data_IF_087768753475
#
_entry.id   IF_087768753475
#
_cell.length_a   1.000
_cell.length_b   1.000
_cell.length_c   1.000
_cell.angle_alpha   90.00
_cell.angle_beta   90.00
_cell.angle_gamma   90.00
#
_symmetry.space_group_name_H-M   'P 1'
#
loop_
_entity.id
_entity.type
_entity.pdbx_description
1 polymer ?
#
# COMPACT_ATOMS: atom_id res chain seq x y z
N UNK A 1 62.07 -55.50 -25.87
CA UNK A 1 63.27 -55.72 -25.26
C UNK A 1 63.23 -54.48 -24.06
N UNK A 2 62.93 -55.23 -22.40
CA UNK A 2 64.08 -55.91 -21.80
C UNK A 2 64.93 -54.56 -21.20
N UNK A 3 65.12 -54.05 -19.77
CA UNK A 3 65.79 -54.18 -18.60
C UNK A 3 67.00 -53.73 -18.54
N UNK A 4 67.50 -53.14 -17.58
CA UNK A 4 67.41 -53.46 -16.42
C UNK A 4 67.32 -52.53 -14.98
N UNK A 5 68.30 -52.07 -14.72
CA UNK A 5 68.15 -51.99 -12.77
C UNK A 5 70.32 -51.45 -12.51
N UNK A 6 70.17 -50.93 -11.00
CA UNK A 6 69.33 -51.12 -9.86
C UNK A 6 69.85 -49.96 -9.26
N UNK A 7 69.30 -50.01 -7.91
CA UNK A 7 69.19 -48.93 -6.93
C UNK A 7 70.70 -49.04 -5.86
N UNK A 8 70.99 -47.62 -5.10
CA UNK A 8 71.11 -47.91 -3.79
C UNK A 8 70.53 -46.75 -2.77
N UNK A 9 71.25 -47.30 -1.35
CA UNK A 9 70.00 -46.21 -0.27
C UNK A 9 71.09 -45.94 0.62
N UNK A 10 71.03 -44.63 1.60
CA UNK A 10 71.43 -45.19 2.75
C UNK A 10 70.32 -43.99 3.49
N UNK A 11 70.57 -43.97 4.83
CA UNK A 11 69.33 -43.12 5.55
C UNK A 11 69.94 -41.84 6.92
N UNK A 12 68.90 -40.89 6.93
CA UNK A 12 68.80 -40.15 7.91
C UNK A 12 69.54 -39.88 9.35
N UNK A 13 69.80 -38.72 10.18
CA UNK A 13 69.63 -38.61 11.47
C UNK A 13 68.92 -36.87 11.53
N UNK A 14 68.33 -37.32 12.57
CA UNK A 14 67.63 -35.95 13.68
C UNK A 14 68.95 -35.13 14.15
N UNK A 15 69.14 -33.92 14.48
CA UNK A 15 68.97 -33.23 15.90
C UNK A 15 68.74 -31.68 16.02
N UNK A 16 67.93 -31.02 16.87
CA UNK A 16 67.86 -29.79 17.70
C UNK A 16 68.16 -29.87 18.77
N UNK A 17 68.89 -28.73 19.33
CA UNK A 17 68.46 -27.78 20.09
C UNK A 17 68.80 -26.43 19.92
N UNK A 18 68.08 -25.11 20.27
CA UNK A 18 68.70 -24.07 21.14
C UNK A 18 69.38 -24.12 22.28
N UNK A 19 69.18 -22.32 22.99
CA UNK A 19 69.11 -21.81 23.13
C UNK A 19 69.87 -20.13 23.48
N UNK A 20 69.47 -19.01 24.14
CA UNK A 20 69.49 -17.59 24.89
C UNK A 20 70.53 -16.93 23.92
N UNK A 21 70.47 -15.50 24.45
CA UNK A 21 69.69 -14.54 25.04
C UNK A 21 69.22 -13.53 23.95
N UNK A 22 68.25 -12.83 25.24
CA UNK A 22 67.62 -11.53 24.74
C UNK A 22 67.91 -9.99 25.98
N UNK A 23 67.26 -9.05 25.33
CA UNK A 23 68.29 -8.04 25.47
C UNK A 23 67.20 -6.79 24.99
N UNK A 24 66.13 -6.42 25.63
CA UNK A 24 65.48 -5.04 24.99
C UNK A 24 66.25 -3.86 25.12
N UNK A 25 65.93 -2.74 24.46
CA UNK A 25 65.48 -1.44 24.67
C UNK A 25 64.73 -0.35 24.15
N UNK A 26 63.50 0.33 24.25
CA UNK A 26 62.40 1.10 24.15
C UNK A 26 62.87 2.41 24.04
N UNK A 27 62.17 2.99 23.15
CA UNK A 27 62.16 4.73 23.03
C UNK A 27 61.34 5.14 22.09
N UNK A 28 60.27 5.72 21.99
CA UNK A 28 59.35 5.93 21.27
C UNK A 28 59.72 7.20 19.99
N UNK A 29 59.39 7.11 18.93
CA UNK A 29 58.89 8.00 17.81
C UNK A 29 57.59 8.15 17.51
N UNK A 30 56.62 9.08 17.69
CA UNK A 30 55.19 9.19 17.70
C UNK A 30 54.48 9.86 16.19
N UNK A 31 54.31 9.71 15.09
CA UNK A 31 53.45 10.42 14.01
C UNK A 31 53.12 9.32 12.91
N UNK A 32 51.65 8.81 13.05
CA UNK A 32 51.27 8.22 12.32
C UNK A 32 49.15 7.94 12.18
N UNK A 33 49.29 7.72 14.02
CA UNK A 33 48.02 6.75 14.12
C UNK A 33 46.48 7.94 14.13
N UNK A 34 46.97 9.23 14.11
CA UNK A 34 45.28 10.08 14.36
C UNK A 34 44.73 9.94 13.06
N UNK A 35 45.17 10.32 11.91
CA UNK A 35 44.14 10.56 10.58
C UNK A 35 43.64 9.51 10.13
N UNK A 36 44.22 8.05 10.33
CA UNK A 36 43.04 6.77 10.01
C UNK A 36 41.61 6.83 10.62
N UNK A 37 41.60 6.96 12.07
CA UNK A 37 40.66 6.84 12.87
C UNK A 37 39.62 8.70 12.82
N UNK A 38 40.33 9.05 11.80
CA UNK A 38 39.26 10.42 11.55
C UNK A 38 38.78 10.26 10.36
N UNK A 39 39.36 9.98 9.68
CA UNK A 39 38.86 9.42 7.80
C UNK A 39 37.80 8.41 7.84
N UNK A 40 38.05 7.44 8.42
CA UNK A 40 36.71 6.04 8.63
C UNK A 40 35.31 6.82 9.55
N UNK A 41 35.19 7.22 10.10
CA UNK A 41 34.15 7.92 10.71
C UNK A 41 33.39 8.94 9.71
N UNK A 42 34.59 10.13 8.94
CA UNK A 42 34.23 10.78 8.07
C UNK A 42 33.53 10.05 7.16
N UNK A 43 33.73 9.33 5.90
CA UNK A 43 33.35 8.21 5.71
C UNK A 43 32.15 7.81 5.47
N UNK A 44 31.93 7.18 6.84
CA UNK A 44 30.56 6.59 7.00
C UNK A 44 29.68 7.64 7.63
N UNK A 45 29.82 8.49 7.88
CA UNK A 45 28.88 9.69 8.01
C UNK A 45 28.58 10.65 7.12
N UNK A 46 29.35 11.03 6.16
CA UNK A 46 28.93 11.63 5.11
C UNK A 46 27.93 10.33 3.86
N UNK A 47 28.20 9.44 3.84
CA UNK A 47 27.44 8.08 3.44
C UNK A 47 25.90 7.88 3.79
N UNK A 48 26.09 7.83 5.51
CA UNK A 48 25.16 7.92 6.15
C UNK A 48 23.94 9.50 5.88
N UNK A 49 25.02 10.21 5.63
CA UNK A 49 24.36 11.78 5.34
C UNK A 49 23.64 11.83 3.81
N UNK A 50 24.59 10.90 2.89
CA UNK A 50 23.86 11.33 1.79
C UNK A 50 22.72 10.07 1.59
N UNK A 51 22.89 8.76 2.18
CA UNK A 51 21.43 7.95 2.16
C UNK A 51 20.12 8.89 3.26
N UNK A 52 20.34 9.27 4.12
CA UNK A 52 19.35 10.15 4.63
C UNK A 52 18.97 11.05 3.65
N UNK A 53 19.31 12.32 3.29
CA UNK A 53 19.07 13.35 2.02
C UNK A 53 18.48 12.48 1.05
N UNK A 54 18.97 11.07 0.55
CA UNK A 54 18.68 10.26 -0.78
C UNK A 54 16.95 9.68 -0.47
N UNK A 55 17.11 9.97 1.19
CA UNK A 55 15.41 9.29 1.61
C UNK A 55 14.82 10.60 1.78
N UNK A 56 15.26 11.43 2.36
CA UNK A 56 14.38 12.90 2.48
C UNK A 56 14.15 13.39 0.99
N UNK A 57 14.99 13.25 -0.11
CA UNK A 57 14.51 13.59 -1.51
C UNK A 57 13.49 12.72 -1.91
N UNK A 58 13.50 11.04 -1.72
CA UNK A 58 12.30 10.20 -2.01
C UNK A 58 10.66 10.80 -1.51
N UNK A 59 10.91 11.12 -0.16
CA UNK A 59 9.55 11.71 0.72
C UNK A 59 9.53 12.88 0.34
N UNK A 60 10.03 14.20 -0.38
CA UNK A 60 9.45 14.95 -1.04
C UNK A 60 9.36 15.15 -2.41
N UNK A 61 9.85 14.16 -3.06
CA UNK A 61 9.33 13.97 -4.45
C UNK A 61 7.42 13.13 -4.37
N UNK A 62 7.61 12.19 -3.64
CA UNK A 62 6.53 11.37 -3.58
C UNK A 62 5.35 12.54 -2.84
N UNK A 63 5.69 13.98 -2.08
CA UNK A 63 4.46 14.45 -1.68
C UNK A 63 4.55 15.53 -2.65
N UNK A 64 5.22 16.12 -3.48
CA UNK A 64 4.90 16.43 -4.52
C UNK A 64 4.24 16.21 -5.67
N UNK A 65 4.18 14.96 -6.28
CA UNK A 65 3.42 14.30 -7.09
C UNK A 65 2.22 13.97 -6.51
N UNK A 66 2.10 14.00 -5.08
CA UNK A 66 0.86 13.47 -4.73
C UNK A 66 -0.10 15.09 -4.72
N UNK A 67 0.65 16.02 -4.52
CA UNK A 67 -0.14 17.65 -4.60
C UNK A 67 -0.60 17.90 -5.97
N UNK A 68 1.01 17.40 -6.85
CA UNK A 68 0.34 17.45 -8.21
C UNK A 68 -0.47 16.57 -8.66
N UNK A 69 -1.48 15.55 -8.31
CA UNK A 69 -2.52 15.01 -8.25
C UNK A 69 -3.27 15.01 -7.90
N UNK A 70 -3.59 15.40 -6.73
CA UNK A 70 -4.72 16.30 -6.12
C UNK A 70 -5.45 17.52 -6.94
N UNK A 71 -4.13 18.47 -7.42
CA UNK A 71 -4.35 19.95 -7.97
C UNK A 71 -4.89 19.29 -9.47
N UNK A 72 -4.43 18.07 -10.05
CA UNK A 72 -4.32 17.75 -11.65
C UNK A 72 -6.33 17.27 -11.56
N UNK A 73 -6.77 16.34 -10.57
CA UNK A 73 -7.72 15.74 -10.80
C UNK A 73 -9.40 16.92 -10.36
N UNK A 74 -8.35 17.10 -9.25
CA UNK A 74 -9.76 18.52 -8.60
C UNK A 74 -10.00 19.37 -10.00
N UNK A 75 -9.35 19.96 -10.85
CA UNK A 75 -9.06 20.90 -12.05
C UNK A 75 -9.54 20.12 -13.08
N UNK A 76 -9.39 18.97 -13.40
CA UNK A 76 -10.11 18.20 -14.25
C UNK A 76 -11.35 17.87 -13.62
N UNK A 77 -11.81 17.50 -12.60
CA UNK A 77 -13.71 17.99 -11.91
C UNK A 77 -14.74 18.69 -12.73
N UNK A 78 -13.46 20.00 -11.81
CA UNK A 78 -14.03 21.33 -12.21
C UNK A 78 -14.12 21.90 -13.79
N UNK A 79 -13.45 21.64 -14.44
CA UNK A 79 -13.33 21.83 -15.91
C UNK A 79 -14.01 20.93 -16.63
N UNK A 80 -14.68 19.31 -16.20
CA UNK A 80 -15.79 18.49 -16.51
C UNK A 80 -17.06 18.88 -16.28
N UNK A 81 -17.58 19.79 -15.21
CA UNK A 81 -18.73 20.08 -14.37
C UNK A 81 -18.85 21.32 -14.08
N UNK A 82 -17.71 22.63 -14.51
CA UNK A 82 -18.31 23.71 -13.98
C UNK A 82 -18.86 23.52 -12.26
N UNK A 83 -18.30 22.78 -11.40
CA UNK A 83 -19.33 22.67 -10.50
C UNK A 83 -19.12 23.84 -9.58
N UNK A 84 -18.42 24.78 -9.30
CA UNK A 84 -18.16 25.94 -9.11
C UNK A 84 -19.88 27.05 -9.24
N UNK A 85 -20.05 26.74 -10.44
CA UNK A 85 -21.22 27.47 -11.27
C UNK A 85 -22.68 26.88 -10.78
N UNK A 86 -22.55 25.69 -10.01
CA UNK A 86 -23.92 24.59 -9.96
C UNK A 86 -24.25 25.10 -8.68
N UNK A 87 -25.90 24.99 -8.76
CA UNK A 87 -26.89 25.38 -7.17
C UNK A 87 -26.28 23.82 -5.57
N UNK A 88 -26.58 23.47 -5.20
CA UNK A 88 -26.23 22.97 -4.15
C UNK A 88 -27.18 21.09 -4.60
N UNK A 89 -28.19 21.80 -5.00
CA UNK A 89 -29.43 21.19 -5.86
C UNK A 89 -28.75 20.40 -6.96
N UNK A 90 -28.20 20.78 -7.66
CA UNK A 90 -27.96 20.35 -9.17
C UNK A 90 -26.61 19.50 -8.81
N UNK A 91 -25.97 20.22 -8.04
CA UNK A 91 -24.79 19.41 -7.72
C UNK A 91 -24.79 18.20 -7.02
N UNK A 92 -25.71 17.91 -6.21
CA UNK A 92 -26.06 16.37 -5.66
C UNK A 92 -26.90 15.54 -6.97
N UNK A 93 -27.75 16.27 -7.51
CA UNK A 93 -28.45 15.83 -9.39
C UNK A 93 -26.73 15.20 -10.40
N UNK A 94 -26.03 15.62 -9.89
CA UNK A 94 -24.79 15.39 -11.04
C UNK A 94 -24.32 13.97 -10.48
N UNK A 95 -24.39 13.40 -9.08
CA UNK A 95 -24.04 12.21 -8.33
C UNK A 95 -25.12 11.26 -8.77
N UNK A 96 -24.62 10.85 -10.10
CA UNK A 96 -25.68 9.37 -10.24
C UNK A 96 -25.25 8.35 -10.40
N UNK A 97 -26.44 7.21 -9.93
CA UNK A 97 -25.92 5.82 -9.52
C UNK A 97 -25.65 6.04 -8.53
N UNK A 98 -24.48 4.55 -8.36
CA UNK A 98 -23.37 4.19 -7.32
C UNK A 98 -22.75 5.90 -6.50
N UNK A 99 -22.52 6.82 -7.44
CA UNK A 99 -22.11 8.41 -6.68
C UNK A 99 -23.05 8.42 -5.90
N UNK A 100 -24.30 9.11 -6.36
CA UNK A 100 -25.63 9.24 -5.63
C UNK A 100 -25.57 8.63 -4.40
N UNK A 101 -25.90 7.28 -4.11
CA UNK A 101 -26.20 6.04 -3.65
C UNK A 101 -24.84 6.46 -2.10
N UNK A 102 -23.63 6.72 -2.80
CA UNK A 102 -22.68 6.34 -1.73
C UNK A 102 -23.14 8.33 -0.96
N UNK A 103 -22.74 9.04 -1.86
CA UNK A 103 -23.17 10.38 -0.94
C UNK A 103 -24.23 10.89 -0.27
N UNK A 104 -25.91 10.17 -0.52
CA UNK A 104 -26.69 10.49 0.18
C UNK A 104 -26.56 9.32 1.55
N UNK A 105 -25.69 8.47 1.63
CA UNK A 105 -25.50 7.41 2.86
C UNK A 105 -24.86 8.23 3.92
N UNK A 106 -23.53 9.25 3.43
CA UNK A 106 -22.79 10.25 3.91
C UNK A 106 -23.80 11.41 4.43
N UNK A 107 -24.60 11.61 3.70
CA UNK A 107 -25.36 12.99 4.07
C UNK A 107 -26.36 12.50 5.06
N UNK A 108 -26.79 11.19 5.26
CA UNK A 108 -27.77 11.22 6.38
C UNK A 108 -27.27 10.83 7.59
N UNK A 109 -25.43 10.34 7.59
CA UNK A 109 -24.22 10.58 8.55
C UNK A 109 -24.39 11.97 9.12
N UNK A 110 -24.18 12.69 8.70
CA UNK A 110 -24.16 14.39 8.83
C UNK A 110 -25.42 15.16 8.97
N UNK A 111 -26.64 14.81 8.42
CA UNK A 111 -27.71 15.42 8.74
C UNK A 111 -28.47 14.85 10.35
N UNK A 112 -28.41 14.28 10.29
CA UNK A 112 -28.41 13.31 11.83
C UNK A 112 -28.05 14.28 12.82
N UNK A 113 -28.76 13.96 13.95
CA UNK A 113 -28.77 15.02 15.13
C UNK A 113 -27.89 14.37 15.90
N UNK A 114 -27.35 12.97 16.01
CA UNK A 114 -26.62 12.26 16.34
C UNK A 114 -25.84 11.48 15.45
N UNK A 115 -24.35 10.78 15.89
CA UNK A 115 -23.61 10.06 14.87
C UNK A 115 -24.14 8.45 15.24
N UNK A 116 -24.77 8.08 16.54
CA UNK A 116 -25.45 7.07 16.84
C UNK A 116 -26.85 7.17 16.37
N UNK A 117 -27.32 7.85 15.83
CA UNK A 117 -28.50 7.60 15.21
C UNK A 117 -28.51 7.78 13.82
N UNK A 118 -27.60 8.57 12.72
CA UNK A 118 -27.36 8.06 11.50
C UNK A 118 -27.02 7.05 11.41
N UNK A 119 -25.74 6.26 12.02
CA UNK A 119 -25.19 5.15 12.14
C UNK A 119 -26.04 4.10 12.12
N UNK A 120 -26.88 4.08 13.08
CA UNK A 120 -28.40 3.42 13.75
C UNK A 120 -29.14 3.11 12.08
N UNK A 121 -29.55 4.42 11.24
CA UNK A 121 -30.60 4.48 10.52
C UNK A 121 -30.04 4.27 9.05
N UNK A 122 -28.36 4.01 9.11
CA UNK A 122 -27.89 3.54 7.78
C UNK A 122 -27.30 1.57 7.89
N UNK A 123 -27.37 1.35 9.04
CA UNK A 123 -27.27 0.15 9.77
C UNK A 123 -28.93 -0.69 9.78
N UNK A 124 -29.65 -0.29 9.53
CA UNK A 124 -31.15 -0.61 9.51
C UNK A 124 -32.01 0.12 8.36
N UNK A 125 -31.69 0.34 6.86
CA UNK A 125 -31.78 0.89 5.99
C UNK A 125 -33.26 -0.46 5.45
N UNK A 126 -34.16 0.03 5.01
CA UNK A 126 -35.66 -0.52 4.69
C UNK A 126 -35.86 0.06 3.33
N UNK A 127 -34.84 1.60 2.39
CA UNK A 127 -35.68 1.86 1.74
C UNK A 127 -35.19 1.49 0.35
N UNK A 128 -33.88 1.09 -0.15
CA UNK A 128 -32.83 0.47 -1.07
C UNK A 128 -33.40 -0.70 -1.19
N UNK A 129 -33.46 -1.51 -0.54
CA UNK A 129 -33.95 -3.07 -0.87
C UNK A 129 -35.35 -3.16 -0.11
N UNK A 130 -36.25 -2.41 -0.23
CA UNK A 130 -37.76 -2.90 0.49
C UNK A 130 -38.34 -3.63 -0.18
N UNK A 131 -38.99 -5.02 0.48
CA UNK A 131 -38.71 -5.22 1.72
C UNK A 131 -38.07 -5.64 3.02
N UNK A 132 -37.24 -5.93 2.38
CA UNK A 132 -36.02 -6.43 3.54
C UNK A 132 -35.48 -4.77 4.04
N UNK A 133 -34.86 -5.59 5.29
CA UNK A 133 -34.13 -4.42 6.21
C UNK A 133 -32.44 -4.51 5.77
N UNK A 134 -31.75 -3.99 5.64
CA UNK A 134 -30.30 -4.39 5.12
C UNK A 134 -29.24 -3.84 5.98
N UNK A 135 -28.49 -3.91 6.24
CA UNK A 135 -27.20 -3.81 6.80
C UNK A 135 -26.18 -3.19 5.99
N UNK A 136 -26.04 -1.91 5.09
CA UNK A 136 -25.36 -1.15 4.26
C UNK A 136 -24.45 -1.63 4.08
N UNK A 137 -23.57 -1.76 6.09
CA UNK A 137 -21.82 -1.30 5.64
C UNK A 137 -21.57 -2.77 5.31
N UNK A 138 -22.32 -3.61 5.67
CA UNK A 138 -22.40 -5.28 4.98
C UNK A 138 -22.26 -5.38 3.71
N UNK A 139 -23.67 -4.65 3.08
CA UNK A 139 -24.16 -5.31 2.12
C UNK A 139 -23.11 -4.08 0.70
N UNK A 140 -22.91 -2.96 1.33
CA UNK A 140 -22.02 -2.02 -0.14
C UNK A 140 -20.72 -1.28 0.48
N UNK A 141 -20.23 -2.08 1.60
CA UNK A 141 -19.25 -1.33 2.07
C UNK A 141 -18.87 -0.09 2.37
N UNK A 142 -19.90 0.55 3.35
CA UNK A 142 -19.93 2.09 3.29
C UNK A 142 -18.96 2.84 4.80
N UNK A 143 -18.13 2.13 4.84
CA UNK A 143 -17.28 2.39 5.81
C UNK A 143 -16.31 3.87 5.69
N UNK A 144 -16.10 4.37 4.53
CA UNK A 144 -15.55 5.70 4.10
C UNK A 144 -16.65 6.79 4.31
N UNK A 145 -18.23 6.40 4.29
CA UNK A 145 -18.53 7.39 4.47
C UNK A 145 -18.91 7.36 5.88
N UNK A 146 -18.60 6.47 6.73
CA UNK A 146 -18.85 6.21 8.30
C UNK A 146 -17.64 7.39 8.56
N UNK A 147 -16.37 6.92 7.99
CA UNK A 147 -15.24 7.62 8.12
C UNK A 147 -15.16 9.51 8.15
N UNK A 148 -15.85 9.74 6.70
CA UNK A 148 -16.05 10.81 6.22
C UNK A 148 -17.10 11.56 7.53
N UNK A 149 -18.06 11.48 7.39
CA UNK A 149 -19.42 11.75 8.18
C UNK A 149 -18.60 11.62 9.55
N UNK A 150 -17.94 11.46 9.96
CA UNK A 150 -17.24 11.35 11.27
C UNK A 150 -16.37 12.57 11.32
N UNK A 151 -15.24 12.67 10.67
CA UNK A 151 -14.36 13.58 9.98
C UNK A 151 -15.36 14.82 9.95
N UNK A 152 -15.94 14.81 9.17
CA UNK A 152 -17.36 15.64 8.56
C UNK A 152 -17.80 16.50 10.05
N UNK A 153 -18.77 15.55 10.70
CA UNK A 153 -18.75 16.56 11.99
C UNK A 153 -18.40 16.61 12.77
N UNK A 154 -16.68 16.28 12.96
CA UNK A 154 -15.75 16.73 14.13
C UNK A 154 -15.06 17.85 13.67
N UNK A 155 -14.58 18.13 12.43
CA UNK A 155 -14.64 19.34 11.72
C UNK A 155 -15.50 20.49 12.19
N UNK A 156 -16.58 20.29 11.62
CA UNK A 156 -17.59 21.25 11.92
C UNK A 156 -17.79 21.62 13.47
N UNK A 157 -17.70 20.84 14.20
CA UNK A 157 -17.64 20.95 15.49
C UNK A 157 -16.66 21.78 16.09
N UNK A 158 -15.50 21.32 15.54
CA UNK A 158 -14.15 22.21 15.74
C UNK A 158 -14.21 23.78 15.35
N UNK A 159 -14.52 23.93 13.96
CA UNK A 159 -14.52 25.16 13.47
C UNK A 159 -15.60 26.26 14.06
N UNK A 160 -16.86 25.66 14.59
CA UNK A 160 -17.91 26.42 14.69
C UNK A 160 -17.52 26.77 16.47
N UNK A 161 -16.58 26.15 16.95
CA UNK A 161 -16.23 26.45 18.31
C UNK A 161 -14.56 27.70 18.34
N UNK A 162 -14.28 27.27 17.06
CA UNK A 162 -13.18 28.86 16.94
C UNK A 162 -13.70 30.06 16.22
N UNK A 163 -15.42 29.58 15.73
CA UNK A 163 -15.47 30.76 14.97
C UNK A 163 -15.02 31.34 14.15
N UNK A 164 -14.75 30.31 12.70
CA UNK A 164 -13.43 30.47 11.73
C UNK A 164 -14.92 30.02 10.29
N UNK A 165 -14.95 30.79 9.37
CA UNK A 165 -15.80 30.86 8.27
C UNK A 165 -15.32 29.72 7.54
N UNK A 166 -16.33 28.69 7.37
CA UNK A 166 -16.07 26.73 6.61
C UNK A 166 -15.96 27.34 5.59
N UNK A 167 -17.06 28.09 4.94
CA UNK A 167 -17.34 28.74 3.66
C UNK A 167 -17.55 29.94 2.99
N UNK A 168 -17.23 29.94 1.43
CA UNK A 168 -17.87 31.27 1.30
C UNK A 168 -19.04 31.41 0.21
N UNK A 169 -20.01 32.17 -0.16
CA UNK A 169 -21.37 31.69 -0.51
C UNK A 169 -21.37 33.15 -1.93
N UNK A 170 -21.66 33.12 -3.21
CA UNK A 170 -21.93 33.80 -4.22
C UNK A 170 -22.89 33.70 -4.88
N UNK A 171 -23.27 34.64 -5.04
CA UNK A 171 -24.16 34.75 -6.77
C UNK A 171 -24.18 34.59 -8.09
N UNK A 172 -24.24 33.49 -8.89
CA UNK A 172 -23.72 33.26 -9.83
C UNK A 172 -24.80 33.57 -11.11
N UNK A 173 -24.78 34.51 -11.48
CA UNK A 173 -25.75 34.67 -12.94
C UNK A 173 -25.80 33.59 -14.20
N UNK A 174 -26.80 33.26 -14.57
CA UNK A 174 -26.80 32.37 -15.61
C UNK A 174 -27.32 33.02 -17.16
N UNK A 175 -26.89 33.67 -17.51
CA UNK A 175 -27.76 34.97 -18.13
C UNK A 175 -28.86 35.06 -18.60
N UNK A 176 -29.58 36.49 -19.33
CA UNK A 176 -30.51 36.74 -19.45
C UNK A 176 -31.88 35.40 -19.53
N UNK A 177 -32.57 35.73 -18.49
CA UNK A 177 -34.19 35.27 -18.11
C UNK A 177 -33.94 34.08 -17.44
N UNK A 178 -32.86 34.12 -16.43
CA UNK A 178 -32.93 32.82 -15.60
C UNK A 178 -32.28 33.34 -14.20
N UNK A 179 -33.23 33.10 -13.28
CA UNK A 179 -32.43 33.72 -11.59
C UNK A 179 -31.33 32.94 -11.20
N UNK A 180 -30.77 34.21 -10.40
CA UNK A 180 -29.44 33.62 -10.33
C UNK A 180 -29.14 32.77 -9.00
N UNK A 181 -28.21 31.84 -8.87
CA UNK A 181 -27.73 30.68 -8.18
C UNK A 181 -27.14 30.95 -7.16
N UNK A 182 -27.53 31.01 -5.74
CA UNK A 182 -26.28 30.89 -4.92
C UNK A 182 -25.23 29.75 -4.76
N UNK A 183 -24.25 29.52 -4.84
CA UNK A 183 -23.38 28.61 -4.94
C UNK A 183 -22.25 29.21 -3.91
N UNK A 184 -22.18 27.71 -2.74
CA UNK A 184 -21.31 27.65 -1.90
C UNK A 184 -20.14 26.77 -1.83
N UNK A 185 -18.89 27.10 -1.43
CA UNK A 185 -17.96 26.54 -1.50
C UNK A 185 -16.52 26.22 -0.68
N UNK A 186 -15.91 25.55 -0.26
CA UNK A 186 -15.18 25.49 0.56
C UNK A 186 -15.24 24.01 1.70
N UNK A 187 -14.83 23.76 2.95
CA UNK A 187 -14.77 22.65 3.37
C UNK A 187 -16.04 22.38 4.81
N UNK A 188 -16.88 23.71 4.49
CA UNK A 188 -17.95 23.68 5.31
C UNK A 188 -19.08 23.76 4.36
N UNK A 189 -19.10 22.91 3.56
CA UNK A 189 -19.92 22.35 2.42
C UNK A 189 -19.96 20.99 2.12
N UNK A 190 -21.12 20.05 2.73
CA UNK A 190 -20.89 18.55 2.76
C UNK A 190 -19.86 18.19 1.14
N UNK A 191 -20.49 18.65 -0.12
CA UNK A 191 -20.10 17.86 -1.49
C UNK A 191 -18.48 17.98 -1.23
N UNK A 192 -18.18 19.43 -1.27
CA UNK A 192 -16.51 19.87 -1.03
C UNK A 192 -15.88 19.51 -0.46
N UNK A 193 -16.01 18.70 1.14
CA UNK A 193 -15.35 17.90 1.91
C UNK A 193 -15.54 16.79 1.93
N UNK A 194 -16.65 15.96 1.03
CA UNK A 194 -16.47 14.29 0.46
C UNK A 194 -15.57 14.37 -0.46
N UNK A 195 -15.52 15.51 -1.94
CA UNK A 195 -14.74 15.56 -3.02
C UNK A 195 -13.19 15.68 -2.33
N UNK A 196 -12.92 16.98 -1.66
CA UNK A 196 -11.40 16.80 -0.96
C UNK A 196 -10.51 15.84 -0.36
N UNK A 197 -11.55 14.49 -0.12
CA UNK A 197 -11.29 13.64 1.03
C UNK A 197 -10.77 12.17 -0.22
N UNK A 198 -11.72 12.37 -1.34
CA UNK A 198 -11.46 11.38 -2.04
C UNK A 198 -10.24 12.19 -2.86
N UNK A 199 -9.94 13.45 -3.55
CA UNK A 199 -8.65 14.06 -3.44
C UNK A 199 -7.26 13.91 -3.39
N UNK A 200 -7.40 13.86 -1.70
CA UNK A 200 -6.24 13.16 -0.82
C UNK A 200 -6.26 11.78 -1.10
N UNK A 201 -7.02 10.78 -1.54
CA UNK A 201 -6.80 9.20 -1.97
C UNK A 201 -6.49 9.54 -2.75
N UNK A 202 -6.84 9.78 -4.13
CA UNK A 202 -6.06 10.24 -5.15
C UNK A 202 -4.41 10.55 -5.50
N UNK A 203 -4.06 11.72 -4.29
CA UNK A 203 -2.67 12.17 -4.15
C UNK A 203 -1.80 10.87 -3.31
N UNK A 204 -2.49 10.40 -2.92
CA UNK A 204 -1.50 9.19 -1.96
C UNK A 204 -1.57 8.10 -2.65
N UNK A 205 -2.56 7.79 -3.72
CA UNK A 205 -2.18 6.55 -4.95
C UNK A 205 -0.79 7.16 -5.64
N UNK A 206 -0.59 8.16 -5.94
CA UNK A 206 0.23 8.85 -6.60
C UNK A 206 2.00 9.01 -5.89
N UNK A 207 1.73 8.85 -4.50
CA UNK A 207 2.99 9.06 -3.58
C UNK A 207 3.61 7.23 -3.54
N UNK A 208 2.44 6.51 -3.45
CA UNK A 208 2.55 4.66 -3.17
C UNK A 208 2.81 4.91 -4.71
N UNK A 209 2.44 4.90 -5.89
CA UNK A 209 3.19 4.44 -7.50
C UNK A 209 4.29 5.19 -7.54
N UNK A 210 4.94 6.27 -7.28
CA UNK A 210 6.26 6.87 -7.25
C UNK A 210 7.16 5.92 -6.47
N UNK A 211 6.76 5.48 -5.33
CA UNK A 211 7.41 4.91 -4.09
C UNK A 211 7.71 3.53 -4.62
N UNK A 212 6.82 3.00 -5.33
CA UNK A 212 7.05 1.34 -6.11
C UNK A 212 7.61 1.37 -6.70
N UNK A 213 7.42 2.45 -8.32
CA UNK A 213 8.69 2.32 -9.32
C UNK A 213 10.33 2.61 -8.53
N UNK A 214 10.32 3.41 -7.24
CA UNK A 214 11.63 3.77 -6.78
C UNK A 214 11.80 2.53 -6.35
N UNK A 215 11.02 1.98 -5.43
CA UNK A 215 11.59 0.43 -4.98
C UNK A 215 11.88 -0.45 -5.94
N UNK A 216 11.19 -1.00 -6.75
CA UNK A 216 11.44 -1.95 -7.95
C UNK A 216 12.43 -1.79 -8.91
N UNK A 217 12.67 -0.10 -9.27
CA UNK A 217 14.08 0.13 -9.84
C UNK A 217 15.13 0.36 -8.87
N UNK A 218 15.37 0.50 -7.60
CA UNK A 218 16.29 1.33 -6.62
C UNK A 218 16.80 2.55 -6.98
N UNK A 219 16.19 3.39 -7.91
CA UNK A 219 16.31 4.51 -8.13
C UNK A 219 14.81 5.38 -8.46
N UNK A 220 15.75 6.76 -8.41
CA UNK A 220 14.14 7.76 -8.58
C UNK A 220 13.49 7.83 -9.92
N UNK A 221 14.42 7.61 -10.87
CA UNK A 221 14.60 7.79 -12.60
C UNK A 221 13.22 6.70 -12.40
N UNK A 222 13.04 5.63 -12.09
CA UNK A 222 11.99 4.43 -12.15
C UNK A 222 10.59 4.92 -11.55
N UNK A 223 10.48 5.95 -10.48
CA UNK A 223 9.67 6.20 -10.22
C UNK A 223 9.17 7.32 -10.97
N UNK A 224 9.77 8.39 -11.59
CA UNK A 224 9.59 9.89 -12.21
C UNK A 224 9.20 8.38 -13.22
N UNK A 225 9.28 7.49 -13.99
CA UNK A 225 8.72 7.11 -14.99
C UNK A 225 7.42 6.10 -14.64
N UNK A 226 7.28 5.66 -13.87
CA UNK A 226 5.81 5.27 -13.44
C UNK A 226 4.66 6.37 -13.33
N UNK A 227 5.56 7.75 -12.87
CA UNK A 227 4.71 8.66 -12.72
C UNK A 227 3.99 9.36 -14.12
N UNK A 228 4.75 9.56 -15.00
CA UNK A 228 4.65 9.40 -16.54
C UNK A 228 3.91 9.13 -17.02
N UNK A 229 4.26 7.43 -16.84
CA UNK A 229 3.15 6.30 -17.57
C UNK A 229 2.00 6.75 -16.81
N UNK A 230 1.68 6.90 -15.71
CA UNK A 230 0.28 7.02 -14.82
C UNK A 230 -0.37 8.06 -15.82
N UNK A 231 0.09 9.42 -15.58
CA UNK A 231 -0.20 10.92 -16.27
C UNK A 231 -0.87 10.85 -17.57
N UNK A 232 -0.05 9.70 -18.78
CA UNK A 232 -0.12 9.58 -20.05
C UNK A 232 -1.52 8.60 -20.33
N UNK A 233 -1.78 7.63 -19.37
CA UNK A 233 -2.66 6.82 -19.49
C UNK A 233 -3.77 6.70 -18.45
N UNK A 234 -3.91 8.15 -17.91
CA UNK A 234 -4.56 8.22 -16.23
C UNK A 234 -5.94 8.10 -16.75
N UNK A 235 -7.12 8.71 -17.66
CA UNK A 235 -8.31 7.76 -18.00
C UNK A 235 -8.57 6.58 -18.03
N UNK A 236 -7.50 5.81 -18.17
CA UNK A 236 -7.77 4.36 -18.49
C UNK A 236 -6.97 3.58 -17.31
N UNK A 237 -6.22 4.24 -16.30
CA UNK A 237 -5.75 3.74 -14.78
C UNK A 237 -6.78 4.48 -13.42
N UNK A 238 -7.58 5.61 -14.21
CA UNK A 238 -8.37 5.57 -13.37
C UNK A 238 -9.22 6.99 -13.55
N UNK A 239 -10.70 6.53 -13.31
CA UNK A 239 -11.84 7.47 -13.63
C UNK A 239 -12.80 8.04 -12.75
N UNK A 240 -11.67 8.83 -11.57
CA UNK A 240 -11.77 9.32 -10.38
C UNK A 240 -12.29 10.89 -10.79
N UNK A 241 -11.78 11.08 -11.58
CA UNK A 241 -11.95 12.44 -12.02
C UNK A 241 -14.12 12.95 -13.18
N UNK A 242 -13.98 11.54 -13.01
CA UNK A 242 -15.66 12.12 -13.45
C UNK A 242 -16.30 11.28 -12.55
N UNK A 243 -16.71 10.31 -11.74
CA UNK A 243 -17.23 9.38 -10.65
C UNK A 243 -16.11 9.55 -9.48
N UNK A 244 -15.94 10.58 -8.76
CA UNK A 244 -15.03 10.66 -7.70
C UNK A 244 -15.62 9.57 -6.54
N UNK A 245 -16.88 9.96 -6.27
CA UNK A 245 -17.44 9.07 -5.15
C UNK A 245 -17.50 7.72 -5.21
N UNK A 246 -16.80 6.82 -5.91
CA UNK A 246 -16.87 5.52 -6.32
C UNK A 246 -15.43 4.86 -5.56
N UNK A 247 -15.78 3.35 -5.15
CA UNK A 247 -15.32 3.01 -3.89
C UNK A 247 -13.74 2.39 -4.46
N UNK A 248 -13.84 2.25 -5.55
CA UNK A 248 -11.82 1.93 -6.05
C UNK A 248 -11.39 3.67 -5.74
N UNK A 249 -11.94 4.08 -5.92
CA UNK A 249 -11.08 5.33 -6.00
C UNK A 249 -10.45 5.60 -4.24
N UNK A 250 -11.34 5.33 -3.31
CA UNK A 250 -10.66 4.78 -1.85
C UNK A 250 -9.90 3.57 -1.64
N UNK A 251 -10.14 2.32 -2.33
CA UNK A 251 -9.63 1.33 -2.37
C UNK A 251 -8.02 1.61 -3.04
N UNK A 252 -7.93 1.97 -4.20
CA UNK A 252 -6.39 2.17 -4.98
C UNK A 252 -5.67 2.60 -4.41
N UNK A 253 -5.45 3.37 -3.68
CA UNK A 253 -3.90 3.39 -2.24
C UNK A 253 -3.76 2.11 -1.94
N UNK A 254 -4.68 1.79 -1.05
CA UNK A 254 -4.26 0.67 0.00
C UNK A 254 -3.85 -0.53 -1.56
N UNK A 255 -4.61 -0.95 -2.45
CA UNK A 255 -4.45 -1.95 -3.46
C UNK A 255 -2.84 -1.81 -3.96
N UNK A 256 -2.27 -0.53 -4.43
CA UNK A 256 -0.78 0.12 -4.21
C UNK A 256 0.45 -0.70 -3.25
N UNK A 257 -0.19 -0.17 -2.13
CA UNK A 257 -0.15 -0.64 -0.97
C UNK A 257 0.28 -2.06 -0.44
N UNK A 258 -0.81 -2.84 -0.71
CA UNK A 258 -0.56 -4.20 -0.55
C UNK A 258 0.31 -4.84 -1.71
N UNK A 259 0.67 -3.94 -2.93
CA UNK A 259 1.53 -4.67 -3.87
C UNK A 259 2.84 -4.30 -3.25
N UNK A 260 2.83 -3.31 -2.58
CA UNK A 260 4.61 -2.83 -2.24
C UNK A 260 5.07 -3.80 -0.91
N UNK A 261 3.67 -4.13 -0.41
CA UNK A 261 4.20 -4.92 1.32
C UNK A 261 4.29 -6.42 0.56
N UNK A 262 3.78 -7.02 -0.61
CA UNK A 262 4.18 -8.53 -1.20
C UNK A 262 5.39 -8.06 -1.40
N UNK A 263 5.63 -7.20 -2.49
CA UNK A 263 6.89 -7.29 -3.11
C UNK A 263 7.95 -6.99 -1.99
N UNK A 264 7.91 -5.87 -1.05
CA UNK A 264 8.69 -6.06 -0.21
C UNK A 264 9.13 -7.52 0.62
N UNK A 265 8.17 -8.26 1.07
CA UNK A 265 8.55 -9.51 1.44
C UNK A 265 9.15 -10.45 0.62
N UNK A 266 9.35 -9.95 -0.55
CA UNK A 266 9.89 -10.89 -1.64
C UNK A 266 11.55 -10.20 -1.69
N UNK A 267 11.75 -8.79 -1.46
CA UNK A 267 13.02 -8.47 -1.43
C UNK A 267 14.00 -8.49 -0.06
N UNK A 268 13.37 -8.88 1.23
CA UNK A 268 13.51 -9.13 2.55
C UNK A 268 13.55 -10.27 2.70
N UNK A 269 13.31 -11.62 2.20
CA UNK A 269 13.42 -12.90 2.89
C UNK A 269 14.61 -13.13 2.02
N UNK A 270 14.99 -12.52 1.07
CA UNK A 270 15.97 -12.79 0.20
C UNK A 270 17.43 -12.54 0.87
N UNK A 271 17.24 -11.72 2.09
CA UNK A 271 18.61 -11.02 2.62
C UNK A 271 18.62 -11.30 4.08
N UNK A 272 17.74 -11.79 4.77
CA UNK A 272 17.96 -12.00 5.92
C UNK A 272 17.68 -13.53 6.14
N UNK A 273 18.60 -14.04 7.80
CA UNK A 273 18.60 -15.33 8.13
C UNK A 273 17.87 -14.89 9.33
N UNK A 274 16.73 -16.01 9.26
CA UNK A 274 15.93 -16.25 10.65
C UNK A 274 15.21 -15.56 11.62
N UNK A 275 15.10 -14.35 11.39
CA UNK A 275 14.12 -13.54 12.38
C UNK A 275 12.95 -13.93 12.75
N UNK A 276 12.14 -14.51 13.46
CA UNK A 276 10.79 -15.08 13.54
C UNK A 276 10.13 -13.73 13.72
N UNK A 277 10.60 -12.38 14.38
CA UNK A 277 9.67 -11.28 14.71
C UNK A 277 8.87 -10.67 13.55
N UNK A 278 10.67 -10.84 12.11
CA UNK A 278 10.34 -9.82 10.98
C UNK A 278 9.20 -10.96 10.23
N UNK A 279 8.88 -11.83 10.59
CA UNK A 279 7.55 -12.83 9.60
C UNK A 279 6.91 -12.41 10.33
N UNK A 280 6.56 -12.32 11.44
CA UNK A 280 5.19 -11.54 12.19
C UNK A 280 5.12 -10.23 11.50
N UNK A 281 5.78 -9.40 11.48
CA UNK A 281 5.72 -7.91 10.94
C UNK A 281 5.47 -8.14 9.43
N UNK A 282 6.09 -9.20 8.52
CA UNK A 282 5.57 -9.37 6.95
C UNK A 282 4.24 -9.82 7.46
N UNK A 283 3.96 -10.71 8.09
CA UNK A 283 2.36 -11.71 8.49
C UNK A 283 1.18 -10.30 8.60
N UNK A 284 1.78 -9.62 9.72
CA UNK A 284 1.15 -8.48 9.94
C UNK A 284 0.34 -7.54 9.22
N UNK A 285 1.71 -6.95 8.27
CA UNK A 285 1.68 -5.67 7.12
C UNK A 285 0.90 -6.43 5.77
N UNK A 286 0.86 -7.53 5.55
CA UNK A 286 -0.20 -8.02 4.42
C UNK A 286 -1.12 -8.16 5.05
N UNK A 287 -1.73 -8.70 5.76
CA UNK A 287 -2.78 -8.85 6.61
C UNK A 287 -3.41 -7.49 6.82
N UNK A 288 -3.07 -6.47 7.11
CA UNK A 288 -3.41 -5.15 7.80
C UNK A 288 -3.66 -4.07 6.02
N UNK A 289 -3.02 -4.63 5.18
CA UNK A 289 -3.31 -4.53 3.83
C UNK A 289 -4.58 -4.83 2.81
N UNK A 290 -4.03 -6.19 2.89
CA UNK A 290 -5.33 -6.91 2.39
C UNK A 290 -6.65 -6.89 2.60
N UNK A 291 -6.73 -6.41 4.82
CA UNK A 291 -7.98 -6.21 5.36
C UNK A 291 -8.80 -4.99 4.72
N UNK A 292 -7.77 -3.99 4.91
CA UNK A 292 -7.82 -2.21 3.95
C UNK A 292 -8.63 -2.33 2.31
N UNK A 293 -7.83 -3.28 1.65
CA UNK A 293 -8.31 -3.31 0.43
C UNK A 293 -10.19 -3.88 0.45
N UNK A 294 -10.04 -4.93 0.86
CA UNK A 294 -11.63 -5.72 1.19
C UNK A 294 -12.73 -4.76 1.78
N UNK A 295 -11.92 -4.13 2.88
CA UNK A 295 -13.14 -2.89 3.13
C UNK A 295 -13.65 -2.07 2.53
N UNK A 296 -12.27 -1.62 1.51
CA UNK A 296 -12.68 -0.27 1.04
C UNK A 296 -13.56 -0.47 -0.29
N UNK A 297 -13.37 -1.95 -1.01
CA UNK A 297 -13.67 -1.70 -2.67
C UNK A 297 -13.94 -3.84 -2.28
N UNK A 298 -15.03 -4.23 -2.46
CA UNK A 298 -15.60 -5.08 -2.42
C UNK A 298 -15.00 -6.33 -3.74
N UNK A 299 -14.68 -5.78 -4.86
CA UNK A 299 -13.58 -6.42 -5.68
C UNK A 299 -12.37 -6.18 -6.12
N UNK A 300 -12.10 -5.41 -5.06
CA UNK A 300 -10.64 -5.91 -4.60
C UNK A 300 -10.20 -7.37 -4.59
N UNK A 301 -11.27 -8.19 -3.85
CA UNK A 301 -10.57 -9.56 -4.02
C UNK A 301 -10.29 -10.18 -5.61
N UNK A 302 -10.73 -9.44 -6.59
CA UNK A 302 -10.44 -10.25 -8.05
C UNK A 302 -8.84 -9.64 -7.93
N UNK A 303 -8.37 -9.01 -8.16
CA UNK A 303 -6.61 -8.09 -7.61
C UNK A 303 -5.77 -9.37 -6.90
N UNK A 304 -6.54 -9.42 -5.57
CA UNK A 304 -5.65 -10.08 -4.91
C UNK A 304 -5.67 -11.36 -5.84
N UNK A 305 -6.77 -12.10 -5.75
CA UNK A 305 -6.70 -13.49 -6.89
C UNK A 305 -6.00 -13.71 -7.67
N UNK A 306 -5.54 -12.42 -8.69
CA UNK A 306 -4.88 -12.62 -9.64
C UNK A 306 -3.43 -12.49 -9.37
N UNK A 307 -3.04 -11.75 -8.02
CA UNK A 307 -1.67 -11.74 -7.59
C UNK A 307 -1.35 -13.15 -7.15
N UNK A 308 -2.21 -13.56 -6.31
CA UNK A 308 -2.06 -15.01 -5.80
C UNK A 308 -2.53 -16.58 -6.88
N UNK A 309 -2.63 -15.92 -7.67
CA UNK A 309 -2.48 -17.30 -8.83
C UNK A 309 -0.99 -16.57 -9.74
N UNK A 310 -0.72 -15.51 -9.78
CA UNK A 310 0.98 -15.30 -9.98
C UNK A 310 2.08 -15.71 -9.09
N UNK A 311 1.42 -15.72 -7.88
CA UNK A 311 2.32 -16.29 -6.77
C UNK A 311 2.77 -17.57 -7.00
N UNK A 312 0.99 -18.61 -7.37
CA UNK A 312 1.52 -19.91 -7.95
C UNK A 312 2.14 -20.54 -8.53
N UNK A 313 1.84 -19.57 -9.56
CA UNK A 313 2.99 -19.94 -10.83
C UNK A 313 4.26 -20.08 -10.65
N UNK A 314 5.15 -18.48 -9.88
CA UNK A 314 6.16 -18.16 -9.53
C UNK A 314 6.80 -19.10 -8.57
N UNK A 315 5.50 -19.95 -8.29
CA UNK A 315 5.80 -21.03 -7.33
C UNK A 315 6.25 -22.58 -7.72
N UNK A 316 5.45 -22.94 -8.92
CA UNK A 316 5.53 -23.62 -9.58
C UNK A 316 6.70 -23.77 -10.21
N UNK A 317 7.29 -22.82 -11.21
CA UNK A 317 8.24 -22.31 -11.84
C UNK A 317 9.59 -22.57 -11.02
N UNK A 318 9.53 -22.55 -9.40
CA UNK A 318 10.61 -22.84 -8.23
C UNK A 318 11.40 -21.45 -8.06
N UNK A 319 10.97 -20.57 -8.78
CA UNK A 319 11.60 -18.86 -8.36
C UNK A 319 11.24 -18.59 -6.81
N UNK A 320 10.23 -18.98 -6.20
CA UNK A 320 9.51 -18.42 -4.94
C UNK A 320 9.83 -20.27 -3.65
N UNK A 321 10.53 -19.56 -2.54
CA UNK A 321 10.74 -20.63 -1.64
C UNK A 321 9.46 -20.83 -0.57
N UNK A 322 8.85 -21.82 -0.52
CA UNK A 322 7.89 -22.20 0.02
C UNK A 322 7.50 -21.76 1.05
N UNK A 323 8.43 -21.06 2.21
CA UNK A 323 8.36 -20.44 2.94
C UNK A 323 7.51 -18.51 2.93
N UNK A 324 7.96 -18.22 1.86
CA UNK A 324 7.78 -16.87 1.40
C UNK A 324 6.08 -16.76 0.97
N UNK A 325 5.65 -17.95 0.07
CA UNK A 325 4.74 -18.34 -0.40
C UNK A 325 3.51 -18.45 0.92
N UNK A 326 3.72 -19.21 1.57
CA UNK A 326 2.88 -19.95 2.89
C UNK A 326 3.13 -18.51 3.91
N UNK A 327 4.18 -17.61 4.43
CA UNK A 327 3.52 -16.33 5.02
C UNK A 327 2.58 -15.35 3.96
N UNK A 328 3.08 -15.58 2.75
CA UNK A 328 1.78 -14.08 1.92
C UNK A 328 0.52 -14.75 1.87
N UNK A 329 0.12 -16.13 2.07
CA UNK A 329 -0.81 -16.73 1.91
C UNK A 329 -1.67 -16.90 3.04
N UNK A 330 -0.79 -16.85 3.90
CA UNK A 330 -1.60 -17.04 5.27
C UNK A 330 -1.71 -15.15 6.11
N UNK A 331 -0.95 -14.82 5.64
CA UNK A 331 -0.96 -12.86 5.72
C UNK A 331 -2.46 -12.38 4.67
N UNK A 332 -2.97 -13.28 3.35
CA UNK A 332 -4.06 -12.76 2.99
C UNK A 332 -4.81 -13.68 3.49
N UNK A 333 -4.98 -14.71 4.17
CA UNK A 333 -5.95 -15.77 4.46
C UNK A 333 -6.69 -14.84 5.95
N UNK A 334 -5.47 -14.44 6.82
CA UNK A 334 -6.01 -13.55 8.05
C UNK A 334 -6.77 -11.97 7.82
N UNK A 335 -6.39 -11.53 6.37
CA UNK A 335 -6.66 -10.32 6.31
C UNK A 335 -8.37 -10.48 5.49
N UNK A 336 -8.66 -11.93 4.97
CA UNK A 336 -9.93 -12.22 4.38
C UNK A 336 -10.88 -12.79 6.03
N UNK A 337 -9.87 -13.20 6.74
CA UNK A 337 -10.75 -13.33 8.41
C UNK A 337 -11.15 -12.21 8.74
N UNK A 338 -10.35 -10.69 9.00
CA UNK A 338 -10.58 -10.04 9.72
C UNK A 338 -11.72 -9.34 8.62
N UNK A 339 -11.69 -8.97 7.32
CA UNK A 339 -12.56 -8.48 6.56
C UNK A 339 -13.86 -9.09 6.94
N UNK A 340 -13.56 -10.34 6.89
CA UNK A 340 -15.03 -11.14 7.19
C UNK A 340 -15.58 -10.73 8.33
N UNK A 341 -14.94 -10.87 9.05
CA UNK A 341 -15.23 -10.18 10.60
C UNK A 341 -15.84 -8.86 10.67
N UNK A 342 -15.21 -7.89 10.49
CA UNK A 342 -15.31 -6.75 10.15
C UNK A 342 -16.82 -6.48 9.47
N UNK A 343 -16.92 -7.07 8.17
CA UNK A 343 -18.12 -7.31 7.04
C UNK A 343 -19.08 -8.10 7.46
N UNK A 344 -19.60 -8.39 9.52
CA UNK A 344 -20.60 -9.19 9.63
C UNK A 344 -21.14 -10.23 9.34
N UNK A 345 -20.07 -11.01 8.50
CA UNK A 345 -19.94 -12.52 7.84
C UNK A 345 -20.47 -12.17 6.56
N UNK A 346 -20.07 -11.38 5.75
CA UNK A 346 -20.50 -10.83 4.02
C UNK A 346 -20.75 -12.94 3.35
N UNK A 347 -21.29 -13.35 3.09
CA UNK A 347 -21.23 -14.50 2.62
C UNK A 347 -20.60 -14.72 1.16
N UNK A 348 -20.31 -13.07 0.43
CA UNK A 348 -19.82 -13.11 -1.03
C UNK A 348 -18.13 -13.02 -0.76
N UNK A 349 -18.20 -12.81 0.12
CA UNK A 349 -16.46 -12.64 0.73
C UNK A 349 -15.92 -13.89 0.82
N UNK A 350 -16.38 -14.84 2.08
CA UNK A 350 -16.51 -15.99 2.02
C UNK A 350 -16.12 -17.31 0.95
N UNK A 351 -17.48 -16.86 0.57
CA UNK A 351 -17.09 -17.84 -0.97
C UNK A 351 -16.64 -17.21 -2.19
N UNK A 352 -15.86 -16.10 -1.98
CA UNK A 352 -15.22 -15.43 -3.12
C UNK A 352 -14.36 -16.37 -3.56
N UNK A 353 -13.52 -16.15 -4.81
CA UNK A 353 -12.72 -17.02 -5.78
C UNK A 353 -11.32 -17.25 -5.10
N UNK A 354 -10.75 -15.45 -4.08
CA UNK A 354 -9.88 -15.29 -3.50
C UNK A 354 -9.92 -16.69 -2.58
N UNK A 355 -11.03 -16.72 -1.47
CA UNK A 355 -11.12 -17.46 -0.38
C UNK A 355 -10.41 -18.95 -0.71
N UNK A 356 -11.20 -19.44 -1.79
CA UNK A 356 -11.12 -20.84 -2.56
C UNK A 356 -9.85 -20.79 -3.45
N UNK A 357 -9.33 -20.34 -4.10
CA UNK A 357 -7.51 -19.83 -4.49
C UNK A 357 -6.85 -20.27 -3.76
N UNK A 358 -7.00 -19.35 -1.95
CA UNK A 358 -5.91 -19.67 -1.47
C UNK A 358 -5.65 -20.68 -0.48
N UNK A 359 -7.06 -21.34 -0.17
CA UNK A 359 -7.37 -22.49 0.64
C UNK A 359 -6.70 -23.47 -0.19
N UNK A 360 -7.06 -24.10 -1.75
CA UNK A 360 -6.72 -24.74 -2.57
C UNK A 360 -5.11 -24.98 -2.62
N UNK A 361 -4.29 -23.37 -2.98
CA UNK A 361 -2.86 -23.26 -2.45
C UNK A 361 -2.33 -23.50 -1.83
N UNK A 362 -3.14 -23.48 -0.55
CA UNK A 362 -2.07 -23.42 0.65
C UNK A 362 -2.02 -24.94 1.13
N UNK A 363 -3.14 -25.88 0.75
CA UNK A 363 -3.54 -27.52 0.69
C UNK A 363 -2.36 -27.90 -0.06
N UNK A 364 -2.21 -27.55 -1.43
CA UNK A 364 -1.21 -27.84 -2.63
C UNK A 364 0.03 -27.46 -1.67
N UNK A 365 0.30 -26.55 -1.38
CA UNK A 365 1.57 -26.24 -0.61
C UNK A 365 2.06 -27.24 0.82
N UNK A 366 1.11 -27.33 0.96
CA UNK A 366 1.30 -28.71 2.18
C UNK A 366 1.86 -29.82 1.48
N UNK A 367 0.75 -30.49 0.56
CA UNK A 367 1.19 -31.71 0.13
C UNK A 367 2.29 -31.89 -0.95
N UNK A 368 2.31 -30.95 -1.86
CA UNK A 368 3.43 -30.98 -2.82
C UNK A 368 4.97 -31.34 -2.10
N UNK A 369 5.26 -31.76 -0.91
CA UNK A 369 6.54 -31.66 -0.50
C UNK A 369 7.74 -32.63 -0.30
N UNK A 370 6.40 -34.10 -0.70
CA UNK A 370 7.17 -35.07 -0.78
C UNK A 370 7.14 -36.03 -1.93
N UNK A 371 6.42 -35.35 -2.65
CA UNK A 371 6.97 -36.01 -4.49
C UNK A 371 8.00 -34.85 -5.08
N UNK A 372 7.95 -33.49 -4.66
CA UNK A 372 8.96 -32.30 -5.57
C UNK A 372 10.47 -32.91 -5.28
N UNK A 373 10.68 -33.33 -3.85
CA UNK A 373 12.06 -33.55 -3.09
C UNK A 373 12.18 -34.82 -3.71
N UNK A 374 11.68 -35.74 -3.94
CA UNK A 374 11.57 -37.28 -4.59
C UNK A 374 12.33 -36.85 -6.25
N UNK A 375 11.57 -35.85 -6.89
CA UNK A 375 12.34 -35.59 -8.29
C UNK A 375 13.23 -35.30 -8.54
N UNK A 376 13.74 -34.21 -7.73
CA UNK A 376 15.08 -33.32 -7.21
C UNK A 376 16.22 -34.34 -7.19
N UNK A 377 15.83 -35.26 -6.66
CA UNK A 377 16.96 -36.44 -6.28
C UNK A 377 17.42 -37.51 -7.45
N UNK A 378 15.64 -37.51 -8.07
CA UNK A 378 15.81 -38.41 -9.47
C UNK A 378 16.53 -37.90 -10.53
N UNK A 379 17.32 -36.39 -10.10
CA UNK A 379 18.32 -35.64 -11.62
C UNK A 379 19.98 -35.65 -10.88
N UNK A 380 19.66 -36.23 -9.88
CA UNK A 380 20.95 -35.82 -9.52
C UNK A 380 22.26 -36.89 -9.20
N UNK A 381 22.13 -37.57 -10.61
CA UNK A 381 22.50 -38.89 -11.04
C UNK A 381 23.13 -39.71 -11.80
#
# INVERSE_FOLDING_TARGET
MATKQINSNEKRKHSTPTPIQRKEKLQKTSKSDSTVKEVLPNVTTNEKKNGIFYSVSIVLLAFGFACLHVYHVATMFENDRHFSHLSMLEREMTFRSEMGLYYSYYKTLIEASTFSEGFHQITNDNLTEYPSVINTLQRFNLYQEVVIGSLYRAFMAVMDRLGWATKQCWQVERGQGFAPVTSCEGLGDPVYFYLEIVWLCAGFTMALIFLYGVFLSGSIGGGILSVVCFFYNHGECTRVQWTPPLRESFAYPFCVLQMICVSVCFAETIKMDNGNLYIYLQLLTISGSTWLCLIMWQFSQFMLATQTLALAAMFIIGAINKRTLLVILFGQALGILQATISLFGNELLLTSVLTCLIVTIVVVAIMLEPPLTHLTLCHGH
#
